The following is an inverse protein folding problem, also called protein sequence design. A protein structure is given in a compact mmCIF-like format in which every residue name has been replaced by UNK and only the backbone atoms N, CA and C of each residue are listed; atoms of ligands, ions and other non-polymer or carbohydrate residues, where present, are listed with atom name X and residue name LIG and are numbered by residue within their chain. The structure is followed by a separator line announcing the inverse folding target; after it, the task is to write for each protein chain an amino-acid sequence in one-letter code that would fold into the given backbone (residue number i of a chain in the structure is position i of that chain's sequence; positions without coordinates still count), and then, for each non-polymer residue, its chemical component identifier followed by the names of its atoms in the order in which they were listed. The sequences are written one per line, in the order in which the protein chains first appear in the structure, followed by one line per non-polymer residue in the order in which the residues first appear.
data_IF_001882059081
#
_entry.id   IF_001882059081
#
_cell.length_a   1.000
_cell.length_b   1.000
_cell.length_c   1.000
_cell.angle_alpha   90.00
_cell.angle_beta   90.00
_cell.angle_gamma   90.00
#
_symmetry.space_group_name_H-M   'P 1'
#
loop_
_entity.id
_entity.type
_entity.pdbx_description
1 polymer ?
#
# COMPACT_ATOMS: atom_id res chain seq x y z
N UNK A 1 1.75 16.01 1.67
CA UNK A 1 2.04 15.29 0.60
C UNK A 1 1.88 13.85 0.61
N UNK A 2 0.90 13.04 -0.02
CA UNK A 2 0.27 11.95 -0.04
C UNK A 2 -0.06 11.00 -1.35
N UNK A 3 -0.32 10.10 -1.07
CA UNK A 3 -0.46 9.19 -2.50
C UNK A 3 -1.74 9.15 -3.24
N UNK A 4 -1.89 9.17 -4.06
CA UNK A 4 -2.85 9.59 -5.05
C UNK A 4 -4.39 8.45 -4.36
N UNK A 5 -5.25 9.38 -4.20
CA UNK A 5 -6.79 8.59 -3.95
C UNK A 5 -6.72 8.18 -2.42
N UNK A 6 -5.83 8.72 -1.79
CA UNK A 6 -6.23 8.48 -0.36
C UNK A 6 -6.54 9.25 0.73
N UNK A 7 -6.98 10.10 0.31
CA UNK A 7 -8.52 11.18 1.36
C UNK A 7 -9.76 10.84 0.99
N UNK A 8 -10.97 11.07 1.49
CA UNK A 8 -12.00 11.08 1.29
C UNK A 8 -12.56 12.39 0.48
N UNK A 9 -13.18 12.82 -0.94
CA UNK A 9 -12.92 13.64 -0.97
C UNK A 9 -13.46 14.84 -0.65
N UNK A 10 -13.78 14.84 0.56
CA UNK A 10 -14.35 16.14 1.62
C UNK A 10 -13.48 16.10 2.96
N UNK A 11 -12.62 15.46 2.87
CA UNK A 11 -11.65 15.60 4.34
C UNK A 11 -10.85 16.70 4.30
N UNK A 12 -10.29 17.61 2.96
CA UNK A 12 -9.37 18.90 3.06
C UNK A 12 -10.36 20.13 3.16
N UNK A 13 -11.58 19.98 2.83
CA UNK A 13 -12.29 20.51 2.63
C UNK A 13 -13.07 21.22 4.06
N UNK A 14 -13.46 20.03 5.09
CA UNK A 14 -13.98 19.86 6.06
C UNK A 14 -12.75 20.40 7.04
N UNK A 15 -11.52 20.18 6.79
CA UNK A 15 -10.34 20.36 7.58
C UNK A 15 -10.52 22.03 7.72
N UNK A 16 -10.39 22.90 6.44
CA UNK A 16 -10.13 23.99 6.53
C UNK A 16 -11.32 24.55 7.10
N UNK A 17 -12.85 23.80 6.90
CA UNK A 17 -14.11 24.80 7.26
C UNK A 17 -13.55 25.10 8.72
N UNK A 18 -13.77 23.75 9.26
CA UNK A 18 -13.51 23.77 10.34
C UNK A 18 -11.61 24.44 11.61
N UNK A 19 -11.11 24.69 11.08
CA UNK A 19 -9.87 25.62 11.33
C UNK A 19 -9.37 26.45 10.86
N UNK A 20 -9.86 26.65 9.62
CA UNK A 20 -9.27 28.22 8.78
C UNK A 20 -8.11 27.68 8.04
N UNK A 21 -7.36 26.16 8.19
CA UNK A 21 -6.04 26.25 7.77
C UNK A 21 -6.65 25.63 6.46
N UNK A 22 -5.87 26.42 5.39
CA UNK A 22 -6.04 25.90 3.29
C UNK A 22 -4.89 24.74 3.58
N UNK A 23 -5.14 23.81 3.53
CA UNK A 23 -4.39 22.63 3.03
C UNK A 23 -4.22 22.31 1.30
N UNK A 24 -3.07 22.20 1.29
CA UNK A 24 -2.48 22.00 -0.49
C UNK A 24 -2.03 20.20 -0.04
N UNK A 25 -2.76 19.71 -1.19
CA UNK A 25 -2.43 18.69 -1.38
C UNK A 25 -1.38 18.51 -3.03
N UNK A 26 -0.16 18.24 -2.62
CA UNK A 26 0.31 17.48 -3.66
C UNK A 26 0.68 16.18 -3.57
N UNK A 27 0.40 15.33 -4.38
CA UNK A 27 0.72 13.43 -4.78
C UNK A 27 1.91 12.57 -5.38
N UNK A 28 2.23 11.58 -4.80
CA UNK A 28 2.68 10.70 -5.08
C UNK A 28 2.15 9.43 -5.57
N UNK A 29 3.17 8.37 -6.44
CA UNK A 29 2.53 6.90 -6.35
C UNK A 29 3.58 5.89 -5.80
N UNK A 30 4.60 6.45 -5.68
CA UNK A 30 5.56 5.41 -4.71
C UNK A 30 6.93 6.12 -3.87
N UNK A 31 6.60 5.15 -2.89
CA UNK A 31 7.40 5.60 -1.72
C UNK A 31 8.98 6.71 -2.38
N UNK A 32 9.79 5.86 -3.35
CA UNK A 32 10.94 6.25 -3.43
C UNK A 32 10.96 7.62 -4.41
N UNK A 33 9.70 8.55 -4.19
CA UNK A 33 9.60 9.63 -4.89
C UNK A 33 9.48 10.59 -3.58
N UNK A 34 8.46 9.98 -2.97
CA UNK A 34 8.92 10.77 -1.60
C UNK A 34 10.02 10.94 -0.77
N UNK A 35 10.62 9.82 -0.89
CA UNK A 35 12.22 9.27 -0.05
C UNK A 35 13.02 10.46 -0.55
N UNK A 36 13.13 10.61 -2.16
CA UNK A 36 14.00 11.48 -2.93
C UNK A 36 13.72 12.57 -2.40
N UNK A 37 12.44 13.28 -2.34
CA UNK A 37 12.16 14.57 -1.94
C UNK A 37 12.78 14.61 -0.58
N UNK A 38 12.60 13.95 0.42
CA UNK A 38 13.23 14.23 1.97
C UNK A 38 14.49 14.34 1.76
N UNK A 39 15.27 13.46 1.33
CA UNK A 39 16.64 13.69 1.40
C UNK A 39 17.59 14.63 0.30
N UNK A 40 16.70 14.93 -0.34
CA UNK A 40 17.26 16.39 -1.31
C UNK A 40 17.20 17.45 -0.24
N UNK A 41 16.38 17.51 0.91
CA UNK A 41 16.05 18.49 1.94
C UNK A 41 15.16 20.13 1.33
N UNK A 42 14.83 20.86 1.95
CA UNK A 42 13.65 22.12 1.68
C UNK A 42 12.71 21.43 0.83
N UNK A 43 12.11 20.51 1.56
CA UNK A 43 11.05 20.08 1.03
C UNK A 43 9.50 20.26 0.66
N UNK A 44 9.46 21.53 1.88
CA UNK A 44 8.42 22.57 1.76
C UNK A 44 6.84 21.44 2.25
N UNK A 45 7.41 20.56 2.47
CA UNK A 45 6.10 19.89 3.29
C UNK A 45 6.17 19.74 4.37
N UNK A 46 4.40 20.02 4.96
CA UNK A 46 4.62 20.30 6.68
C UNK A 46 4.24 18.71 7.53
N UNK A 47 3.27 17.52 6.22
CA UNK A 47 3.18 16.13 6.72
C UNK A 47 2.99 15.11 5.38
N UNK A 48 3.20 14.06 5.30
CA UNK A 48 4.23 13.06 4.72
C UNK A 48 3.55 11.27 5.22
N UNK A 49 2.97 10.97 4.67
CA UNK A 49 2.29 9.67 4.35
C UNK A 49 3.19 8.31 3.60
N UNK A 50 4.24 8.23 4.71
CA UNK A 50 5.35 7.20 3.89
C UNK A 50 4.49 6.06 4.56
N UNK A 51 5.11 4.83 3.80
CA UNK A 51 4.96 3.61 4.50
C UNK A 51 5.95 2.96 5.91
N UNK A 52 5.60 2.93 6.71
CA UNK A 52 6.49 2.48 7.72
C UNK A 52 6.99 1.57 7.26
N UNK A 53 7.43 0.69 7.43
CA UNK A 53 8.84 -0.38 6.27
C UNK A 53 8.89 -0.05 4.82
N UNK A 54 9.99 -0.17 4.44
CA UNK A 54 11.77 -0.04 4.81
C UNK A 54 11.42 1.29 5.43
N UNK A 55 10.59 2.03 4.50
CA UNK A 55 10.77 3.55 4.12
C UNK A 55 11.01 4.49 5.59
N UNK A 56 9.53 4.69 5.86
CA UNK A 56 9.43 6.14 7.32
C UNK A 56 10.43 5.25 8.58
N UNK A 57 11.02 4.08 8.87
CA UNK A 57 12.06 3.17 9.23
C UNK A 57 13.42 3.90 9.15
N UNK A 58 13.94 4.21 7.36
CA UNK A 58 15.24 4.84 7.05
C UNK A 58 15.15 6.07 7.17
N UNK A 59 13.93 7.19 7.07
CA UNK A 59 13.64 8.23 7.27
C UNK A 59 14.07 8.94 8.17
N UNK A 60 13.59 7.92 10.22
CA UNK A 60 13.97 8.17 11.16
C UNK A 60 15.48 8.10 11.13
N UNK A 61 16.27 7.08 10.80
CA UNK A 61 17.27 6.77 10.93
C UNK A 61 18.52 8.00 10.23
N UNK A 62 17.84 8.56 9.22
CA UNK A 62 18.50 9.59 8.48
C UNK A 62 17.71 11.05 9.46
N UNK A 63 17.46 11.14 10.49
CA UNK A 63 16.93 12.36 11.01
C UNK A 63 15.92 13.28 10.31
N UNK A 64 15.35 12.64 9.35
CA UNK A 64 14.46 13.47 8.58
C UNK A 64 12.76 13.98 8.93
N UNK A 65 12.62 13.52 10.15
CA UNK A 65 11.37 13.66 10.62
C UNK A 65 11.90 14.48 11.94
N UNK A 66 10.91 15.67 12.65
CA UNK A 66 10.92 16.10 13.82
C UNK A 66 9.87 15.39 14.62
N UNK A 67 10.26 15.09 15.98
CA UNK A 67 9.56 14.55 17.48
C UNK A 67 8.28 15.35 17.18
N UNK A 68 7.40 14.34 17.77
CA UNK A 68 5.64 14.96 17.66
C UNK A 68 5.52 15.07 18.77
N UNK A 69 4.68 16.81 18.77
CA UNK A 69 4.57 16.41 20.36
C UNK A 69 2.69 16.33 20.34
N UNK A 70 2.96 15.26 21.12
CA UNK A 70 1.97 14.55 21.84
C UNK A 70 0.92 15.17 22.70
N UNK A 71 1.39 16.24 23.31
CA UNK A 71 0.11 16.98 24.03
C UNK A 71 -0.92 17.55 22.72
N UNK A 72 -0.66 17.40 21.92
CA UNK A 72 -1.03 18.35 20.45
C UNK A 72 -2.28 17.23 19.82
N UNK A 73 -2.03 15.87 20.31
CA UNK A 73 -2.76 14.72 19.35
C UNK A 73 -3.58 13.90 20.01
N UNK A 74 -4.73 14.59 21.14
CA UNK A 74 -5.78 14.15 21.38
C UNK A 74 -6.45 12.84 20.58
N UNK A 75 -6.33 11.85 21.48
CA UNK A 75 -6.79 10.37 20.40
C UNK A 75 -5.88 9.57 20.17
N UNK A 76 -4.56 10.24 20.01
CA UNK A 76 -3.20 8.76 19.58
C UNK A 76 -3.37 7.99 20.88
N UNK A 77 -3.78 7.88 21.83
CA UNK A 77 -3.77 6.80 23.22
C UNK A 77 -4.83 5.87 22.80
N UNK A 78 -5.92 6.44 22.01
CA UNK A 78 -7.09 5.39 21.47
C UNK A 78 -6.87 4.78 20.36
N UNK A 79 -6.09 5.06 19.46
CA UNK A 79 -5.43 3.42 18.68
C UNK A 79 -4.89 2.05 19.12
N UNK A 80 -5.02 1.38 18.16
CA UNK A 80 -5.07 0.30 18.47
C UNK A 80 -3.31 -0.48 18.61
N UNK A 81 -3.62 -1.02 19.96
CA UNK A 81 -2.33 -1.12 20.71
C UNK A 81 -1.12 -1.75 19.59
N UNK A 82 -2.31 -3.49 18.95
CA UNK A 82 -1.19 -3.79 18.65
C UNK A 82 -0.44 -3.06 17.23
N UNK A 83 -1.28 -2.35 16.69
CA UNK A 83 -0.69 -1.65 15.36
C UNK A 83 0.33 -0.49 16.41
N UNK A 84 0.35 0.35 17.21
CA UNK A 84 0.92 1.21 17.81
C UNK A 84 2.42 0.39 18.33
N UNK A 85 2.14 -1.21 19.50
CA UNK A 85 3.23 -1.90 19.27
C UNK A 85 4.15 -2.15 18.28
N UNK A 86 3.58 -2.76 16.91
CA UNK A 86 4.56 -2.68 15.58
C UNK A 86 5.03 -1.46 15.17
N UNK A 87 5.15 -0.69 15.38
CA UNK A 87 5.82 0.32 14.91
C UNK A 87 7.09 0.72 16.25
N UNK A 88 7.13 0.45 17.42
CA UNK A 88 7.93 0.65 18.50
C UNK A 88 9.18 0.23 18.65
N UNK A 89 9.11 -0.68 17.96
CA UNK A 89 11.25 -1.44 17.10
C UNK A 89 11.73 -0.37 15.86
N UNK A 90 10.81 0.54 15.10
CA UNK A 90 11.47 1.46 14.19
C UNK A 90 11.24 2.32 14.98
N UNK A 91 10.58 3.09 15.47
CA UNK A 91 10.51 4.25 16.49
C UNK A 91 10.05 4.22 17.81
N UNK A 92 11.11 4.15 18.52
CA UNK A 92 11.22 4.04 20.00
C UNK A 92 10.06 5.00 20.60
N UNK A 93 9.12 4.71 21.43
CA UNK A 93 8.24 5.82 22.18
C UNK A 93 6.91 5.78 21.32
N UNK A 94 7.45 5.38 19.66
CA UNK A 94 5.94 6.31 18.65
C UNK A 94 6.57 7.64 18.90
N UNK A 95 7.98 8.19 18.49
CA UNK A 95 8.54 9.48 19.23
C UNK A 95 7.98 10.54 17.49
N UNK A 96 7.86 9.95 16.67
CA UNK A 96 7.78 10.44 15.04
C UNK A 96 6.87 10.14 14.17
N UNK A 97 6.12 8.95 14.44
CA UNK A 97 5.20 8.18 13.49
C UNK A 97 3.62 8.20 14.32
N UNK A 98 2.70 8.35 13.22
CA UNK A 98 1.39 8.57 13.85
C UNK A 98 0.90 7.40 12.58
N UNK A 99 0.15 6.11 12.89
CA UNK A 99 -0.75 5.21 12.32
C UNK A 99 -1.67 5.97 11.73
N UNK A 100 -1.80 5.61 10.68
CA UNK A 100 -2.81 6.21 9.40
C UNK A 100 -3.58 5.45 9.10
N UNK A 101 -3.17 4.56 7.73
CA UNK A 101 -3.95 3.27 7.23
C UNK A 101 -3.12 2.26 6.77
N UNK A 102 -3.09 1.04 7.04
CA UNK A 102 -3.07 -0.74 7.19
C UNK A 102 -3.95 -1.31 5.73
N UNK A 103 -3.35 -2.15 5.07
CA UNK A 103 -3.44 -3.32 4.54
C UNK A 103 -2.67 -4.29 4.01
N UNK A 104 -2.99 -4.97 2.95
CA UNK A 104 -2.25 -6.11 2.19
C UNK A 104 -1.92 -6.06 1.05
N UNK A 105 -0.73 -6.52 0.23
CA UNK A 105 -0.76 -6.17 -0.94
C UNK A 105 -0.38 -7.36 -1.48
N UNK A 106 -1.90 -7.65 -2.33
CA UNK A 106 -2.57 -9.46 -3.30
C UNK A 106 -2.54 -8.62 -4.82
N UNK A 107 -3.88 -9.44 -5.23
CA UNK A 107 -4.03 -9.39 -6.72
C UNK A 107 -5.73 -8.60 -6.65
N UNK A 108 -5.73 -7.87 -7.33
CA UNK A 108 -6.72 -7.46 -8.23
C UNK A 108 -7.12 -8.23 -9.53
N UNK A 109 -8.27 -8.76 -9.82
CA UNK A 109 -8.88 -8.96 -11.01
C UNK A 109 -10.40 -8.95 -11.02
N UNK A 110 -10.19 -8.79 -12.90
CA UNK A 110 -11.24 -9.18 -13.45
C UNK A 110 -11.57 -10.70 -13.45
N UNK A 111 -12.92 -10.49 -12.76
CA UNK A 111 -13.60 -11.90 -12.18
C UNK A 111 -14.01 -13.02 -13.75
N UNK A 112 -14.34 -12.07 -14.64
CA UNK A 112 -15.10 -12.74 -15.44
C UNK A 112 -13.92 -13.20 -16.40
N UNK A 113 -12.66 -11.91 -17.12
CA UNK A 113 -11.99 -12.11 -18.02
C UNK A 113 -10.74 -13.59 -17.33
N UNK A 114 -10.49 -13.55 -15.89
CA UNK A 114 -9.71 -14.48 -15.27
C UNK A 114 -10.56 -15.73 -15.67
N UNK A 115 -11.93 -15.87 -15.48
CA UNK A 115 -12.76 -17.28 -15.65
C UNK A 115 -12.36 -17.83 -17.21
N UNK A 116 -12.95 -17.07 -17.95
CA UNK A 116 -12.55 -16.88 -19.19
C UNK A 116 -11.15 -17.53 -19.74
N UNK A 117 -10.30 -16.79 -19.68
CA UNK A 117 -8.96 -17.44 -19.60
C UNK A 117 -8.59 -18.53 -18.99
N UNK A 118 -8.41 -18.59 -18.15
CA UNK A 118 -8.14 -20.02 -17.49
C UNK A 118 -9.06 -20.89 -16.66
N UNK A 119 -10.44 -20.85 -17.39
CA UNK A 119 -11.35 -21.83 -16.87
C UNK A 119 -11.77 -21.11 -15.55
N UNK A 120 -13.67 -21.60 -14.79
CA UNK A 120 -14.03 -20.92 -14.13
C UNK A 120 -13.57 -22.02 -12.39
N UNK A 121 -13.13 -22.65 -12.26
CA UNK A 121 -12.86 -23.64 -11.58
C UNK A 121 -11.25 -23.49 -10.97
N UNK A 122 -10.52 -22.18 -11.80
CA UNK A 122 -9.38 -21.85 -11.23
C UNK A 122 -8.64 -21.13 -10.35
N UNK A 123 -7.87 -21.52 -8.97
CA UNK A 123 -7.76 -20.57 -8.14
C UNK A 123 -7.51 -19.41 -8.03
N UNK A 124 -7.92 -18.03 -7.40
CA UNK A 124 -7.92 -17.20 -8.06
C UNK A 124 -6.38 -16.43 -7.04
N UNK A 125 -6.49 -16.76 -5.71
CA UNK A 125 -6.05 -16.72 -4.29
C UNK A 125 -4.49 -17.35 -4.57
N UNK A 126 -3.64 -17.01 -5.61
CA UNK A 126 -2.15 -17.17 -5.24
C UNK A 126 -1.67 -17.03 -6.45
N UNK A 127 -0.27 -16.40 -5.85
CA UNK A 127 0.63 -15.46 -6.72
C UNK A 127 1.00 -16.09 -8.50
N UNK A 128 0.29 -17.94 -8.61
CA UNK A 128 0.64 -18.13 -10.09
C UNK A 128 -0.09 -17.67 -10.95
N UNK A 129 -1.29 -17.04 -10.91
CA UNK A 129 -1.73 -16.31 -11.66
C UNK A 129 -0.43 -14.82 -12.54
N UNK A 130 0.71 -14.16 -11.59
CA UNK A 130 1.47 -13.86 -12.09
C UNK A 130 3.01 -14.45 -12.54
N UNK A 131 3.17 -15.76 -11.55
CA UNK A 131 4.24 -16.66 -12.09
C UNK A 131 4.32 -17.70 -12.34
N UNK A 132 3.25 -18.52 -12.56
CA UNK A 132 3.22 -19.78 -13.31
C UNK A 132 3.17 -19.21 -15.05
N UNK A 133 4.14 -19.38 -15.86
CA UNK A 133 4.06 -19.24 -17.07
C UNK A 133 2.78 -19.74 -17.93
N UNK A 134 2.36 -20.45 -17.56
CA UNK A 134 1.35 -21.48 -18.50
C UNK A 134 -0.08 -20.30 -18.30
N UNK A 135 -0.18 -19.84 -16.87
CA UNK A 135 -1.54 -18.97 -16.43
C UNK A 135 -1.25 -17.51 -16.97
N UNK A 136 0.34 -16.97 -17.14
CA UNK A 136 0.99 -16.10 -17.15
C UNK A 136 0.62 -15.56 -18.48
N UNK A 137 0.80 -16.54 -19.67
CA UNK A 137 0.47 -16.15 -20.98
C UNK A 137 -0.85 -16.31 -21.28
N UNK A 138 -1.30 -16.77 -20.81
CA UNK A 138 -3.05 -16.91 -20.83
C UNK A 138 -4.00 -15.46 -20.54
N UNK A 139 -3.31 -15.04 -19.40
CA UNK A 139 -3.74 -13.87 -19.15
C UNK A 139 -2.91 -12.66 -19.63
N UNK A 140 -1.98 -12.90 -20.31
CA UNK A 140 -1.26 -11.93 -21.05
C UNK A 140 -2.41 -10.97 -22.04
N UNK A 141 -3.16 -12.11 -22.57
CA UNK A 141 -4.07 -11.08 -23.54
C UNK A 141 -5.27 -10.12 -23.13
N UNK A 142 -5.38 -10.52 -21.98
CA UNK A 142 -6.51 -9.32 -21.33
C UNK A 142 -5.54 -8.38 -20.09
N UNK A 143 -4.47 -8.46 -20.19
CA UNK A 143 -3.32 -7.53 -19.54
C UNK A 143 -3.16 -7.86 -18.13
N UNK A 144 -2.18 -8.15 -17.40
CA UNK A 144 -1.28 -7.82 -16.51
C UNK A 144 -0.88 -6.72 -16.27
N UNK A 145 -0.90 -5.88 -14.81
CA UNK A 145 -0.15 -4.89 -14.29
C UNK A 145 0.69 -5.64 -12.78
N UNK A 146 1.64 -5.17 -12.90
CA UNK A 146 2.80 -5.24 -11.37
C UNK A 146 3.32 -4.03 -10.88
N UNK A 147 2.67 -3.92 -9.60
CA UNK A 147 3.50 -2.27 -8.59
C UNK A 147 5.16 -2.31 -9.54
N UNK A 148 5.13 -1.03 -9.68
CA UNK A 148 6.79 -0.58 -9.57
C UNK A 148 7.15 -0.28 -8.40
N UNK A 149 7.36 -1.28 -7.25
CA UNK A 149 8.40 -1.79 -6.46
C UNK A 149 9.19 -2.78 -5.97
N UNK A 150 9.92 -2.57 -6.29
CA UNK A 150 11.10 -3.68 -6.09
C UNK A 150 10.64 -4.82 -4.67
N UNK A 151 10.43 -4.21 -3.64
CA UNK A 151 10.46 -4.32 -2.36
C UNK A 151 9.06 -5.34 -2.92
N UNK A 152 8.15 -4.95 -2.99
CA UNK A 152 6.70 -5.49 -3.20
C UNK A 152 7.37 -7.02 -4.22
N UNK A 153 7.43 -6.63 -5.57
CA UNK A 153 7.51 -7.68 -6.67
C UNK A 153 8.43 -8.70 -5.87
N UNK A 154 9.59 -8.78 -5.17
CA UNK A 154 10.54 -9.71 -4.98
C UNK A 154 9.78 -10.48 -3.63
N UNK A 155 9.77 -9.68 -2.72
CA UNK A 155 8.63 -10.40 -1.51
C UNK A 155 7.59 -11.40 -2.34
N UNK A 156 6.87 -11.17 -3.19
CA UNK A 156 5.72 -12.10 -4.03
C UNK A 156 6.23 -12.84 -4.01
N UNK A 157 7.44 -12.72 -5.45
CA UNK A 157 8.21 -14.10 -6.03
C UNK A 157 8.70 -15.13 -5.22
N UNK A 158 9.52 -14.44 -3.86
CA UNK A 158 10.20 -15.16 -2.68
C UNK A 158 8.90 -16.13 -2.23
N UNK A 159 7.68 -15.78 -1.53
CA UNK A 159 6.25 -15.94 -0.85
C UNK A 159 6.45 -17.23 -2.20
N UNK A 160 5.98 -16.87 -3.70
CA UNK A 160 5.72 -17.80 -4.68
C UNK A 160 6.14 -18.87 -4.62
N UNK A 161 7.60 -18.97 -4.30
CA UNK A 161 8.86 -19.90 -4.47
C UNK A 161 8.77 -20.69 -2.77
N UNK A 162 7.84 -20.45 -2.44
CA UNK A 162 8.03 -21.16 -0.63
C UNK A 162 9.28 -20.59 -0.05
N UNK A 163 10.06 -19.66 0.00
CA UNK A 163 11.00 -19.09 0.77
C UNK A 163 10.82 -17.96 1.58
N UNK A 164 11.65 -17.32 2.61
CA UNK A 164 11.55 -16.30 3.24
C UNK A 164 11.07 -14.62 2.48
N UNK A 165 10.03 -14.40 2.80
CA UNK A 165 9.69 -13.35 1.12
C UNK A 165 10.71 -11.94 1.86
N UNK A 166 11.19 -12.37 3.47
CA UNK A 166 12.31 -11.06 4.06
C UNK A 166 13.65 -11.43 3.01
N UNK A 167 13.73 -12.76 2.73
CA UNK A 167 15.04 -13.02 2.53
C UNK A 167 15.42 -11.99 1.55
N UNK A 168 17.39 -11.40 1.66
CA UNK A 168 18.09 -10.82 0.90
C UNK A 168 19.64 -11.76 0.59
N UNK A 169 19.75 -13.03 0.39
CA UNK A 169 20.23 -13.71 0.43
C UNK A 169 20.43 -13.96 -1.47
N UNK A 170 22.09 -13.97 -1.81
CA UNK A 170 22.19 -13.54 -3.33
C UNK A 170 21.60 -15.00 -4.09
N UNK A 171 21.31 -15.78 -3.33
CA UNK A 171 21.04 -17.03 -4.15
C UNK A 171 19.31 -16.78 -3.78
N UNK A 172 18.94 -16.36 -3.43
CA UNK A 172 17.28 -16.13 -2.89
C UNK A 172 16.96 -15.13 -3.78
N UNK A 173 17.88 -14.26 -4.36
CA UNK A 173 17.47 -12.81 -4.91
C UNK A 173 17.84 -12.99 -6.36
N UNK A 174 18.52 -14.16 -6.13
CA UNK A 174 19.05 -14.74 -8.04
C UNK A 174 18.01 -15.79 -8.56
N UNK A 175 16.98 -16.28 -7.33
CA UNK A 175 15.92 -17.08 -7.76
C UNK A 175 15.23 -16.38 -7.82
N UNK A 176 14.34 -15.27 -7.33
CA UNK A 176 13.36 -14.56 -7.45
C UNK A 176 13.28 -13.25 -8.56
N UNK A 177 14.67 -13.34 -9.53
CA UNK A 177 15.15 -12.75 -10.35
C UNK A 177 14.52 -13.43 -11.33
N UNK A 178 15.41 -14.67 -11.42
CA UNK A 178 14.54 -15.54 -12.82
C UNK A 178 13.16 -15.82 -12.66
N UNK A 179 12.63 -16.03 -11.87
CA UNK A 179 11.02 -16.04 -11.87
C UNK A 179 10.39 -14.65 -12.45
N UNK A 180 11.06 -13.29 -11.49
CA UNK A 180 10.27 -12.18 -12.39
C UNK A 180 10.78 -11.95 -13.93
N UNK A 181 12.14 -12.29 -14.44
CA UNK A 181 11.97 -12.63 -15.95
C UNK A 181 11.33 -13.27 -16.62
N UNK A 182 11.13 -14.53 -15.90
CA UNK A 182 10.16 -14.87 -16.64
C UNK A 182 8.57 -14.72 -17.35
N UNK A 183 8.54 -14.12 -16.09
CA UNK A 183 7.07 -13.12 -15.66
C UNK A 183 6.99 -11.98 -16.95
N UNK A 184 7.92 -11.22 -16.90
CA UNK A 184 8.34 -10.07 -17.37
C UNK A 184 7.91 -9.94 -18.74
N UNK A 185 7.32 -11.31 -20.08
CA UNK A 185 7.48 -11.02 -21.39
C UNK A 185 5.47 -10.91 -21.25
N UNK A 186 4.78 -11.24 -20.41
CA UNK A 186 3.56 -11.52 -20.16
C UNK A 186 2.97 -10.01 -19.17
N UNK A 187 3.74 -9.01 -18.71
CA UNK A 187 3.20 -7.84 -17.74
C UNK A 187 3.21 -6.81 -18.71
N UNK A 188 2.30 -6.46 -19.04
CA UNK A 188 2.25 -5.14 -19.51
C UNK A 188 2.50 -4.07 -19.37
N UNK A 189 2.51 -3.83 -18.32
CA UNK A 189 3.24 -2.19 -17.35
C UNK A 189 3.48 -2.39 -15.99
N UNK A 190 4.36 -1.84 -15.73
CA UNK A 190 4.63 -1.90 -14.20
C UNK A 190 4.11 -0.05 -13.78
N UNK A 191 3.61 0.26 -12.98
CA UNK A 191 2.94 0.94 -12.25
C UNK A 191 1.97 1.57 -11.02
N UNK A 192 2.41 1.66 -9.76
CA UNK A 192 2.22 2.00 -8.65
C UNK A 192 0.45 2.52 -8.49
N UNK A 193 -0.12 2.98 -9.35
CA UNK A 193 -1.45 3.61 -9.32
C UNK A 193 -2.56 3.34 -10.71
N UNK A 194 -1.96 3.47 -11.68
CA UNK A 194 -2.77 3.38 -13.35
C UNK A 194 -3.49 2.07 -12.68
N UNK A 195 -3.42 1.06 -12.62
CA UNK A 195 -3.73 -0.31 -12.39
C UNK A 195 -5.56 -0.07 -11.59
N UNK A 196 -5.69 1.10 -11.31
CA UNK A 196 -6.94 1.55 -10.29
C UNK A 196 -7.78 1.52 -11.42
N UNK A 197 -7.71 2.38 -12.26
CA UNK A 197 -8.57 2.55 -13.55
C UNK A 197 -8.57 1.78 -14.31
N UNK A 198 -7.72 1.08 -14.89
CA UNK A 198 -7.57 -0.10 -15.74
C UNK A 198 -8.35 -0.79 -15.49
N UNK A 199 -8.22 -1.50 -14.20
CA UNK A 199 -9.21 -2.53 -13.42
C UNK A 199 -10.62 -2.49 -13.66
N UNK A 200 -11.14 -0.81 -12.96
CA UNK A 200 -12.51 -0.62 -12.88
C UNK A 200 -12.92 -0.33 -14.28
N UNK A 201 -12.30 -0.30 -14.99
CA UNK A 201 -12.71 0.21 -16.75
C UNK A 201 -12.71 -1.39 -17.49
N UNK A 202 -12.38 -2.26 -16.71
CA UNK A 202 -11.80 -3.51 -17.75
C UNK A 202 -10.53 -3.74 -18.47
N UNK A 203 -9.46 -2.76 -18.73
CA UNK A 203 -8.52 -2.64 -19.53
C UNK A 203 -7.85 -3.96 -19.14
N UNK A 204 -7.33 -4.08 -18.13
CA UNK A 204 -6.59 -5.24 -17.41
C UNK A 204 -7.22 -6.20 -17.06
N UNK A 205 -7.07 -7.45 -16.65
CA UNK A 205 -7.51 -8.54 -16.20
C UNK A 205 -6.74 -8.97 -14.53
N UNK A 206 -5.51 -8.69 -14.84
CA UNK A 206 -4.64 -8.94 -13.27
C UNK A 206 -3.87 -7.49 -12.90
N UNK A 207 -4.22 -7.51 -11.68
CA UNK A 207 -3.12 -6.37 -11.19
C UNK A 207 -2.45 -6.93 -9.76
N UNK A 208 -1.14 -6.70 -9.62
CA UNK A 208 -0.51 -6.83 -8.72
C UNK A 208 -0.50 -5.93 -7.87
N UNK A 209 -1.29 -5.39 -6.49
CA UNK A 209 -1.51 -3.79 -6.15
C UNK A 209 -2.20 -4.20 -4.75
N UNK A 210 -2.47 -2.96 -4.16
CA UNK A 210 -2.91 -2.69 -2.68
C UNK A 210 -4.17 -3.12 -2.90
N UNK A 211 -4.77 -3.33 -1.17
CA UNK A 211 -5.92 -4.11 -1.20
C UNK A 211 -7.08 -2.82 -1.18
N UNK A 212 -7.42 -1.73 -0.68
CA UNK A 212 -8.12 -0.96 -0.67
C UNK A 212 -8.63 -0.28 -2.11
N UNK A 213 -7.21 -0.13 -3.16
CA UNK A 213 -6.87 0.94 -4.55
C UNK A 213 -8.19 -0.59 -5.41
N UNK A 214 -7.48 -1.89 -5.32
CA UNK A 214 -8.17 -2.56 -6.08
C UNK A 214 -9.96 -2.45 -5.57
N UNK A 215 -10.08 -2.52 -4.36
CA UNK A 215 -11.43 -2.09 -3.87
C UNK A 215 -12.15 -1.24 -4.29
N UNK A 216 -11.62 0.33 -4.33
CA UNK A 216 -11.84 1.06 -4.82
C UNK A 216 -12.61 1.38 -6.69
N UNK A 217 -10.94 0.26 -7.31
CA UNK A 217 -10.76 -0.15 -8.37
C UNK A 217 -12.59 -1.13 -8.74
N UNK A 218 -13.02 -1.68 -7.38
CA UNK A 218 -13.98 -2.67 -7.72
C UNK A 218 -15.45 -1.56 -7.19
N UNK A 219 -15.91 -0.52 -6.61
CA UNK A 219 -16.61 0.68 -6.27
C UNK A 219 -16.58 1.22 -7.69
N UNK A 220 -15.56 1.75 -8.28
CA UNK A 220 -16.15 2.38 -9.38
C UNK A 220 -16.20 1.30 -10.77
N UNK A 221 -16.03 0.47 -10.99
CA UNK A 221 -16.58 -0.50 -11.79
C UNK A 221 -18.60 -0.96 -11.50
N UNK A 222 -18.54 -1.42 -9.80
CA UNK A 222 -20.10 -0.75 -9.95
C UNK A 222 -20.37 0.19 -10.25
N UNK A 223 -19.86 1.11 -9.92
CA UNK A 223 -20.71 2.59 -10.45
C UNK A 223 -21.13 2.72 -11.66
N UNK A 224 -20.30 2.56 -12.19
CA UNK A 224 -19.81 2.31 -13.89
C UNK A 224 -21.19 1.75 -14.34
N UNK A 225 -21.50 0.51 -13.48
CA UNK A 225 -22.41 -0.83 -14.41
C UNK A 225 -22.30 -1.18 -15.85
N UNK A 226 -21.08 -0.99 -16.20
CA UNK A 226 -20.42 -1.44 -17.58
C UNK A 226 -20.48 -2.89 -17.54
N UNK A 227 -20.99 -3.58 -16.10
CA UNK A 227 -20.39 -5.29 -16.16
C UNK A 227 -18.89 -5.67 -16.11
N UNK A 228 -18.44 -4.91 -15.46
CA UNK A 228 -16.80 -5.49 -14.96
C UNK A 228 -16.92 -5.66 -13.75
N UNK A 229 -16.47 -7.04 -13.26
CA UNK A 229 -16.79 -7.16 -11.52
C UNK A 229 -15.21 -7.71 -11.10
N UNK A 230 -14.84 -6.63 -10.08
CA UNK A 230 -13.15 -6.53 -9.63
C UNK A 230 -13.26 -6.96 -8.73
N UNK A 231 -12.19 -8.21 -8.55
CA UNK A 231 -12.15 -8.90 -6.89
C UNK A 231 -10.44 -8.46 -6.05
N UNK A 232 -10.73 -8.62 -5.02
CA UNK A 232 -9.38 -8.84 -4.70
C UNK A 232 -9.08 -10.07 -3.73
N UNK A 233 -8.21 -10.28 -3.98
CA UNK A 233 -7.39 -11.27 -3.29
C UNK A 233 -6.30 -11.76 -2.67
N UNK A 234 -5.86 -11.80 -1.67
CA UNK A 234 -4.95 -12.45 -0.65
C UNK A 234 -3.82 -13.63 -0.99
N UNK A 235 -3.02 -13.85 -1.98
CA UNK A 235 -2.43 -15.17 -1.85
C UNK A 235 -2.42 -15.87 -1.09
N UNK A 236 -2.26 -17.17 -1.17
CA UNK A 236 -2.37 -18.19 -0.04
C UNK A 236 -1.29 -18.54 0.33
N UNK A 237 -0.30 -18.05 -0.33
CA UNK A 237 1.52 -18.27 0.18
C UNK A 237 2.07 -17.40 0.64
N UNK A 238 0.95 -16.31 0.87
CA UNK A 238 1.72 -14.86 1.77
C UNK A 238 1.70 -13.86 1.05
N UNK A 239 1.49 -12.99 2.05
CA UNK A 239 1.46 -11.72 1.18
C UNK A 239 1.88 -10.32 2.48
N UNK A 240 2.34 -9.40 1.90
CA UNK A 240 2.55 -7.98 2.66
C UNK A 240 1.59 -7.55 3.34
N UNK A 241 1.68 -7.49 5.09
CA UNK A 241 0.66 -6.51 5.39
C UNK A 241 1.75 -5.41 5.64
N UNK A 242 0.94 -4.53 5.18
CA UNK A 242 1.78 -2.81 5.22
C UNK A 242 1.17 -1.68 6.68
N UNK A 243 1.94 -0.64 7.05
CA UNK A 243 0.91 0.21 7.61
C UNK A 243 1.60 1.62 7.22
N UNK A 244 0.83 2.52 6.78
CA UNK A 244 1.39 3.49 6.40
C UNK A 244 1.19 4.81 7.52
N UNK A 245 1.63 5.54 7.76
CA UNK A 245 1.93 6.46 8.50
C UNK A 245 2.03 7.95 8.55
N UNK A 246 1.73 8.87 9.31
CA UNK A 246 1.75 10.37 9.01
C UNK A 246 3.33 10.94 9.83
N UNK A 247 4.09 11.55 9.35
CA UNK A 247 5.03 12.07 9.86
C UNK A 247 4.90 13.53 9.17
N UNK A 248 6.27 14.39 10.34
CA UNK A 248 6.31 15.60 9.84
C UNK A 248 7.90 15.77 9.91
N UNK A 249 8.51 16.25 8.34
CA UNK A 249 9.35 16.84 7.77
C UNK A 249 10.35 17.81 9.47
N UNK A 250 11.65 17.30 9.05
CA UNK A 250 12.59 17.64 9.47
C UNK A 250 12.60 19.23 9.91
N UNK A 251 12.02 19.66 8.53
CA UNK A 251 12.19 21.14 7.74
C UNK A 251 10.93 21.68 7.27
N UNK A 252 9.92 21.21 7.82
CA UNK A 252 8.25 21.41 7.70
C UNK A 252 8.44 22.62 7.63
N UNK A 253 7.71 23.71 7.05
CA UNK A 253 7.54 25.56 7.30
C UNK A 253 6.31 25.51 8.68
N UNK A 254 5.26 24.55 9.20
CA UNK A 254 4.25 25.04 9.60
C UNK A 254 3.90 23.60 10.52
N UNK A 255 5.24 23.43 11.56
CA UNK A 255 4.61 21.87 12.19
C UNK A 255 3.49 22.02 12.99
N UNK A 256 2.95 23.00 13.41
CA UNK A 256 1.45 23.11 14.30
C UNK A 256 0.61 22.94 13.53
N UNK A 257 0.16 23.40 12.02
CA UNK A 257 -1.06 23.23 11.18
C UNK A 257 -0.45 21.45 11.07
N UNK A 258 0.65 21.15 10.61
CA UNK A 258 0.42 19.58 10.67
C UNK A 258 -0.29 18.77 11.87
N UNK A 259 0.71 19.01 13.12
CA UNK A 259 -0.09 18.18 14.25
C UNK A 259 -1.51 18.47 14.56
N UNK A 260 -2.57 19.84 13.76
CA UNK A 260 -3.65 19.95 13.95
C UNK A 260 -4.55 19.00 12.74
N UNK A 261 -3.84 18.80 12.02
CA UNK A 261 -4.45 18.06 11.04
C UNK A 261 -4.02 16.41 11.30
N UNK A 262 -2.87 16.09 11.86
CA UNK A 262 -3.34 14.74 12.42
C UNK A 262 -4.14 14.96 13.12
N UNK A 263 -4.19 15.56 14.36
CA UNK A 263 -5.30 15.53 15.01
C UNK A 263 -6.86 15.66 14.88
N UNK A 264 -6.89 16.32 13.76
CA UNK A 264 -8.54 15.98 12.79
C UNK A 264 -8.24 14.88 12.34
N UNK A 265 -7.38 13.66 11.68
CA UNK A 265 -7.53 12.59 10.98
C UNK A 265 -7.59 11.47 12.07
N UNK A 266 -6.88 11.92 13.46
CA UNK A 266 -7.30 11.06 14.51
C UNK A 266 -8.77 10.78 14.98
N UNK A 267 -9.51 11.45 14.69
CA UNK A 267 -11.12 11.71 15.12
C UNK A 267 -11.71 10.54 14.54
N UNK A 268 -12.83 9.88 15.39
CA UNK A 268 -13.49 8.72 14.70
C UNK A 268 -13.86 8.86 13.50
N UNK A 269 -14.70 9.86 13.47
CA UNK A 269 -15.64 9.99 12.33
C UNK A 269 -14.97 10.51 11.17
N UNK A 270 -13.70 10.95 11.33
CA UNK A 270 -12.96 11.59 10.29
C UNK A 270 -12.49 10.30 9.50
N UNK A 271 -11.46 9.55 10.21
CA UNK A 271 -10.86 8.42 9.32
C UNK A 271 -11.69 7.47 9.74
N UNK A 272 -12.79 7.37 10.07
CA UNK A 272 -14.03 6.40 9.29
C UNK A 272 -14.38 6.55 8.02
N UNK A 273 -14.82 7.83 8.07
CA UNK A 273 -14.63 8.46 6.54
C UNK A 273 -13.83 8.56 5.26
N UNK A 274 -12.59 8.46 5.83
CA UNK A 274 -11.70 7.99 4.85
C UNK A 274 -11.43 7.27 4.95
N UNK A 275 -11.52 5.60 5.53
CA UNK A 275 -11.64 4.41 5.46
C UNK A 275 -12.56 3.75 4.34
N UNK A 276 -13.69 4.42 4.85
CA UNK A 276 -15.37 3.89 4.13
C UNK A 276 -14.79 4.16 2.58
N UNK A 277 -14.16 5.86 1.84
CA UNK A 277 -13.86 5.84 0.81
C UNK A 277 -12.59 5.37 0.01
N UNK A 278 -11.22 5.25 1.05
CA UNK A 278 -10.40 4.68 0.25
C UNK A 278 -10.04 3.13 0.52
N UNK A 279 -11.23 2.46 1.52
CA UNK A 279 -11.31 1.31 1.41
C UNK A 279 -9.81 0.41 2.04
N UNK A 280 -9.52 1.14 3.12
CA UNK A 280 -8.44 0.57 3.84
C UNK A 280 -8.66 0.43 5.26
N UNK A 281 -8.19 -0.47 5.82
CA UNK A 281 -8.42 -0.43 7.15
C UNK A 281 -7.93 0.92 8.13
N UNK A 282 -8.40 1.44 8.95
CA UNK A 282 -7.66 2.09 9.98
C UNK A 282 -7.32 2.07 11.37
N UNK A 283 -6.81 2.57 11.91
CA UNK A 283 -6.02 2.47 12.96
C UNK A 283 -6.81 2.56 14.98
N UNK A 284 -8.01 2.71 14.34
CA UNK A 284 -8.71 3.85 15.32
C UNK A 284 -10.09 2.62 15.38
N UNK A 285 -10.16 2.07 16.84
CA UNK A 285 -10.97 0.81 17.00
C UNK A 285 -12.41 1.76 17.50
N UNK A 286 -12.51 3.02 17.64
CA UNK A 286 -13.34 3.91 18.23
C UNK A 286 -14.30 3.68 16.56
N UNK A 287 -13.62 4.01 15.46
CA UNK A 287 -14.10 4.42 14.21
C UNK A 287 -15.31 2.79 13.83
N UNK A 288 -14.48 2.00 14.05
CA UNK A 288 -15.47 0.89 13.94
C UNK A 288 -17.07 0.34 13.61
N UNK A 289 -17.54 1.31 14.72
CA UNK A 289 -19.27 1.41 14.67
C UNK A 289 -19.58 2.38 13.26
N UNK A 290 -18.97 3.50 12.78
CA UNK A 290 -18.88 4.16 11.68
C UNK A 290 -18.78 4.24 10.79
N UNK A 291 -17.80 2.52 10.04
CA UNK A 291 -17.77 2.32 9.11
C UNK A 291 -18.97 1.42 8.38
N UNK A 292 -18.80 1.49 7.20
CA UNK A 292 -19.86 1.09 6.12
C UNK A 292 -19.82 -0.77 6.40
N UNK A 293 -20.53 -1.09 6.36
CA UNK A 293 -20.76 -2.74 6.77
C UNK A 293 -20.04 -3.31 5.17
N UNK A 294 -19.92 -2.50 4.17
CA UNK A 294 -19.12 -3.24 3.11
C UNK A 294 -17.77 -2.49 3.12
N UNK A 295 -17.44 -1.71 4.22
CA UNK A 295 -15.95 -2.02 4.39
C UNK A 295 -15.47 -2.83 5.89
N UNK A 296 -16.36 -3.19 6.52
CA UNK A 296 -16.36 -3.52 8.02
C UNK A 296 -16.19 -4.70 7.90
N UNK A 297 -16.83 -5.24 7.05
CA UNK A 297 -17.44 -6.92 6.75
C UNK A 297 -16.01 -7.36 5.62
N UNK A 298 -15.57 -6.22 4.66
CA UNK A 298 -14.93 -7.19 3.82
C UNK A 298 -13.61 -7.51 4.43
N UNK A 299 -13.59 -9.06 3.95
CA UNK A 299 -12.11 -9.95 4.05
C UNK A 299 -10.71 -9.36 3.86
N UNK A 300 -10.84 -8.67 2.67
CA UNK A 300 -9.50 -8.33 1.87
C UNK A 300 -9.63 -6.91 2.92
N UNK A 301 -10.30 -6.30 3.31
CA UNK A 301 -9.88 -4.95 4.31
C UNK A 301 -9.61 -5.72 5.29
N UNK A 302 -10.41 -6.34 6.49
CA UNK A 302 -10.33 -6.80 7.73
C UNK A 302 -10.13 -8.32 7.47
N UNK A 303 -8.90 -8.86 7.26
CA UNK A 303 -8.82 -10.09 6.88
C UNK A 303 -9.07 -11.27 8.44
N UNK A 304 -9.67 -12.31 8.34
CA UNK A 304 -9.88 -13.06 8.96
C UNK A 304 -8.23 -13.88 9.79
N UNK A 305 -8.44 -14.39 10.99
CA UNK A 305 -6.61 -15.00 11.93
C UNK A 305 -6.11 -15.85 10.92
N UNK A 306 -6.88 -16.89 10.24
CA UNK A 306 -6.40 -17.82 8.77
C UNK A 306 -5.10 -16.88 7.99
N UNK A 307 -5.86 -16.25 7.57
CA UNK A 307 -5.15 -15.29 6.71
C UNK A 307 -4.20 -14.69 7.29
N UNK A 308 -4.28 -13.96 8.02
CA UNK A 308 -3.26 -13.02 9.18
C UNK A 308 -2.00 -13.65 9.26
N UNK A 309 -2.21 -15.06 9.79
CA UNK A 309 -1.07 -15.80 9.99
C UNK A 309 0.08 -15.89 8.65
N UNK A 310 -0.83 -16.02 7.39
CA UNK A 310 0.07 -15.65 6.48
C UNK A 310 0.73 -14.71 5.96
N UNK A 311 0.22 -13.96 6.56
CA UNK A 311 0.59 -12.18 6.39
C UNK A 311 2.16 -11.89 7.15
N UNK A 312 2.56 -11.41 6.20
CA UNK A 312 4.61 -10.80 6.65
C UNK A 312 4.42 -9.26 6.49
N UNK A 313 5.26 -9.07 7.71
CA UNK A 313 5.68 -7.20 7.40
C UNK A 313 7.16 -7.05 6.99
N UNK A 314 7.36 -6.47 5.65
CA UNK A 314 8.62 -6.52 5.26
C UNK A 314 9.68 -5.86 6.35
N UNK A 315 10.91 -6.42 6.01
CA UNK A 315 12.43 -6.41 6.74
C UNK A 315 12.70 -4.95 6.36
N UNK A 316 13.22 -4.24 6.91
CA UNK A 316 14.17 -3.21 6.34
C UNK A 316 15.50 -3.28 5.91
N UNK A 317 15.87 -3.34 4.78
CA UNK A 317 17.29 -4.24 4.29
C UNK A 317 18.17 -2.78 4.70
N UNK A 318 19.11 -2.96 4.69
CA UNK A 318 20.68 -1.96 4.57
C UNK A 318 20.46 -1.41 3.21
N UNK A 319 21.22 -0.19 3.31
CA UNK A 319 21.17 0.20 2.08
C UNK A 319 22.23 -0.08 0.85
N UNK A 320 22.89 -0.88 1.10
CA UNK A 320 23.94 -1.81 0.07
C UNK A 320 22.70 -3.06 -0.60
N UNK A 321 22.02 -3.71 0.09
CA UNK A 321 21.00 -4.79 -0.13
C UNK A 321 19.57 -3.62 -1.38
N UNK A 322 19.75 -2.43 -0.64
CA UNK A 322 18.31 -1.62 -1.03
C UNK A 322 19.22 -1.63 -2.90
N UNK A 323 20.11 -0.62 -2.74
CA UNK A 323 20.76 -0.50 -4.30
C UNK A 323 20.94 -1.84 -4.54
N UNK A 324 21.24 -2.68 -4.64
CA UNK A 324 21.23 -3.93 -4.96
C UNK A 324 19.92 -4.21 -5.55
N UNK A 325 18.77 -4.11 -5.10
CA UNK A 325 17.55 -5.07 -5.55
C UNK A 325 16.97 -3.98 -6.13
N UNK A 326 17.03 -2.22 -6.34
CA UNK A 326 16.71 -1.63 -7.49
C UNK A 326 17.55 -1.63 -8.61
N UNK A 327 18.94 -2.44 -8.19
CA UNK A 327 19.72 -2.18 -9.55
C UNK A 327 19.07 -3.81 -10.10
N UNK A 328 18.66 -4.85 -9.07
CA UNK A 328 18.41 -5.87 -10.08
C UNK A 328 16.57 -5.83 -10.61
N UNK A 329 15.89 -4.94 -10.01
CA UNK A 329 14.42 -4.82 -11.12
C UNK A 329 14.49 -3.72 -11.65
N UNK A 330 15.37 -2.84 -11.51
CA UNK A 330 15.77 -1.73 -13.52
C UNK A 330 16.25 -3.37 -14.62
N UNK A 331 16.74 -4.19 -14.42
CA UNK A 331 17.28 -4.88 -15.27
C UNK A 331 16.05 -6.13 -15.63
N UNK A 332 15.61 -6.09 -14.63
CA UNK A 332 13.86 -7.29 -14.73
C UNK A 332 12.77 -6.46 -16.11
N UNK A 333 12.76 -4.94 -15.84
CA UNK A 333 12.13 -3.93 -15.86
C UNK A 333 12.22 -3.48 -17.60
N UNK A 334 13.52 -4.24 -18.07
CA UNK A 334 14.59 -3.80 -19.82
C UNK A 334 14.30 -4.91 -20.14
N UNK A 335 14.01 -5.90 -19.56
CA UNK A 335 13.59 -7.21 -20.37
C UNK A 335 12.59 -7.00 -21.56
N UNK A 336 12.82 -7.40 -22.88
CA UNK A 336 11.39 -7.14 -23.72
C UNK A 336 11.29 -8.78 -23.88
#
# INVERSE_FOLDING_TARGET
YNWNDYFAEDTLTKFQERTGIRPVLDLYDANDVLEAKLFAGSSGYDLVFPTARPFAQRHIKAGLYQPLDKSKLPGLDKLDPAIVESLKELDPGNAHLVPYMWGTTGLGINVAKVKEALGADTPTDTWALLFDPAKAAKLAACGISMLDDPSEAYSAALAYLGKDANSRSEADLSAATELLNKARPHIRYFHSSQYIGDLANGDICVAHGYSGDILQAKSRAEEAAKGVEVGYRIPKEGAVLWTDVMAIPKDAPNPAAAHTFIAFVLEPENVAAISNFVMYANPNPAATPMLDEAVRSDPGIYPGDEVKKKLFVMATPDDKVMRNLNRLWTRVKAQR
#
